data_IF_311779155945
#
_entry.id   IF_311779155945
#
_cell.length_a   1.000
_cell.length_b   1.000
_cell.length_c   1.000
_cell.angle_alpha   90.00
_cell.angle_beta   90.00
_cell.angle_gamma   90.00
#
_symmetry.space_group_name_H-M   'P 1'
#
loop_
_entity.id
_entity.type
_entity.pdbx_description
1 polymer ?
#
# COMPACT_ATOMS: atom_id res chain seq x y z
N UNK A 1 -21.01 2.24 -23.77
CA UNK A 1 -20.19 0.42 -23.85
C UNK A 1 -18.53 1.02 -23.56
N UNK A 2 -17.88 0.11 -22.88
CA UNK A 2 -16.50 -0.10 -22.93
C UNK A 2 -16.15 -1.59 -23.67
N UNK A 3 -15.02 -0.90 -24.27
CA UNK A 3 -14.15 -1.98 -25.27
C UNK A 3 -13.69 -2.82 -24.22
N UNK A 4 -13.14 -2.67 -23.31
CA UNK A 4 -12.57 -3.43 -22.57
C UNK A 4 -12.61 -3.67 -21.30
N UNK A 5 -12.20 -4.56 -20.62
CA UNK A 5 -12.16 -5.14 -19.14
C UNK A 5 -11.22 -3.87 -18.21
N UNK A 6 -10.64 -2.96 -18.85
CA UNK A 6 -9.73 -2.59 -17.81
C UNK A 6 -10.16 -1.09 -17.29
N UNK A 7 -9.75 -1.48 -15.58
CA UNK A 7 -10.44 -0.22 -14.41
C UNK A 7 -10.19 1.00 -15.46
N UNK A 8 -9.05 1.29 -16.25
CA UNK A 8 -8.34 2.54 -16.26
C UNK A 8 -9.65 3.07 -17.80
N UNK A 9 -10.29 2.28 -18.29
CA UNK A 9 -10.99 2.82 -19.37
C UNK A 9 -12.24 3.35 -18.02
N UNK A 10 -12.47 2.90 -17.69
CA UNK A 10 -13.41 3.35 -16.55
C UNK A 10 -12.96 4.41 -15.47
N UNK A 11 -12.47 4.17 -15.45
CA UNK A 11 -11.40 5.30 -14.50
C UNK A 11 -11.41 7.09 -15.33
N UNK A 12 -11.04 6.85 -16.94
CA UNK A 12 -11.17 7.91 -17.86
C UNK A 12 -12.42 8.14 -18.30
N UNK A 13 -13.23 7.38 -18.64
CA UNK A 13 -14.95 7.80 -18.71
C UNK A 13 -15.43 8.82 -17.44
N UNK A 14 -15.26 8.30 -16.27
CA UNK A 14 -15.51 8.86 -15.30
C UNK A 14 -15.08 10.30 -14.92
N UNK A 15 -14.05 10.31 -15.47
CA UNK A 15 -13.14 11.64 -15.50
C UNK A 15 -13.84 12.75 -16.39
N UNK A 16 -14.20 12.11 -17.59
CA UNK A 16 -14.55 12.69 -18.97
C UNK A 16 -15.97 12.93 -18.65
N UNK A 17 -16.41 12.60 -17.73
CA UNK A 17 -18.61 12.59 -17.04
C UNK A 17 -17.79 13.56 -15.97
N UNK A 18 -17.66 13.21 -14.62
CA UNK A 18 -17.71 14.17 -13.45
C UNK A 18 -16.28 15.22 -13.42
N UNK A 19 -15.24 15.00 -14.11
CA UNK A 19 -14.13 15.82 -13.80
C UNK A 19 -13.23 14.91 -12.49
N UNK A 20 -12.35 15.17 -12.64
CA UNK A 20 -11.12 14.77 -11.82
C UNK A 20 -11.15 14.44 -10.34
N UNK A 21 -11.76 16.02 -9.79
CA UNK A 21 -12.09 16.35 -8.14
C UNK A 21 -13.40 15.40 -7.81
N UNK A 22 -14.53 14.99 -8.62
CA UNK A 22 -15.90 14.25 -8.23
C UNK A 22 -15.35 12.70 -8.59
N UNK A 23 -13.85 12.28 -9.49
CA UNK A 23 -14.05 10.95 -9.54
C UNK A 23 -12.97 10.72 -8.44
N UNK A 24 -12.07 11.10 -8.47
CA UNK A 24 -10.89 10.56 -7.58
C UNK A 24 -11.89 10.56 -5.87
N UNK A 25 -12.80 11.05 -5.28
CA UNK A 25 -13.92 11.34 -4.50
C UNK A 25 -14.44 10.01 -4.57
N UNK A 26 -14.84 9.47 -5.54
CA UNK A 26 -15.79 8.84 -5.60
C UNK A 26 -14.76 6.97 -5.34
N UNK A 27 -13.53 7.10 -6.22
CA UNK A 27 -12.89 5.95 -6.18
C UNK A 27 -12.39 5.31 -4.86
N UNK A 28 -12.90 4.26 -4.83
CA UNK A 28 -12.34 2.88 -3.65
C UNK A 28 -11.26 1.94 -4.02
N UNK A 29 -10.05 2.14 -3.48
CA UNK A 29 -9.15 1.15 -3.81
C UNK A 29 -7.70 1.86 -4.21
N UNK A 30 -6.88 1.21 -4.28
CA UNK A 30 -5.22 1.32 -3.93
C UNK A 30 -5.10 1.86 -5.69
N UNK A 31 -4.19 3.13 -5.95
CA UNK A 31 -4.26 3.55 -7.42
C UNK A 31 -3.10 4.77 -7.28
N UNK A 32 -2.27 4.88 -7.68
CA UNK A 32 -1.53 6.01 -8.55
C UNK A 32 -1.40 6.05 -10.04
N UNK A 33 -1.95 6.96 -10.57
CA UNK A 33 -2.18 7.61 -12.08
C UNK A 33 -1.51 9.04 -12.48
N UNK A 34 -1.46 9.24 -13.54
CA UNK A 34 -1.07 10.13 -14.52
C UNK A 34 -1.91 10.38 -15.59
N UNK A 35 -2.81 11.66 -14.89
CA UNK A 35 -3.65 11.69 -16.55
C UNK A 35 -2.74 13.09 -16.91
N UNK A 36 -2.98 12.68 -18.24
CA UNK A 36 -2.13 13.86 -19.68
C UNK A 36 -3.13 14.54 -20.50
N UNK A 37 -3.77 15.93 -20.19
CA UNK A 37 -4.93 16.37 -21.33
C UNK A 37 -4.02 17.07 -21.79
N UNK A 38 -4.28 16.96 -23.40
CA UNK A 38 -4.11 17.01 -24.78
C UNK A 38 -4.21 18.48 -24.71
N UNK A 39 -5.67 18.63 -24.61
CA UNK A 39 -5.74 20.14 -25.14
C UNK A 39 -5.27 21.49 -24.05
N UNK A 40 -5.48 21.09 -23.00
CA UNK A 40 -5.32 21.80 -21.69
C UNK A 40 -3.63 21.90 -21.86
N UNK A 41 -2.54 21.18 -22.17
CA UNK A 41 -1.47 20.74 -22.06
C UNK A 41 -0.75 20.40 -20.16
N UNK A 42 -1.80 19.90 -19.90
CA UNK A 42 -1.89 20.14 -18.24
C UNK A 42 -1.53 18.50 -18.08
N UNK A 43 -0.79 18.19 -16.52
CA UNK A 43 -0.93 16.49 -15.85
C UNK A 43 -0.80 17.04 -14.84
N UNK A 44 -1.80 15.71 -14.42
CA UNK A 44 -2.43 15.53 -13.41
C UNK A 44 -2.24 13.91 -12.73
N UNK A 45 -1.44 14.29 -11.59
CA UNK A 45 -0.86 13.26 -10.61
C UNK A 45 -2.25 12.75 -9.36
N UNK A 46 -2.53 11.74 -9.75
CA UNK A 46 -3.39 10.94 -8.55
C UNK A 46 -2.55 9.97 -7.10
N UNK A 47 -2.85 10.35 -5.83
CA UNK A 47 -2.85 9.33 -5.03
C UNK A 47 -3.77 8.53 -4.37
N UNK A 48 -3.63 7.33 -4.22
CA UNK A 48 -5.00 6.83 -3.34
C UNK A 48 -5.15 7.57 -1.77
N UNK A 49 -5.90 7.27 -1.35
CA UNK A 49 -6.31 7.92 0.10
C UNK A 49 -5.37 7.62 1.40
N UNK A 50 -4.66 6.82 1.27
CA UNK A 50 -4.00 6.61 2.48
C UNK A 50 -2.46 5.88 1.87
N UNK A 51 -2.29 6.57 0.77
CA UNK A 51 -0.90 6.51 -0.07
C UNK A 51 -0.57 4.60 -0.47
N UNK A 52 -0.97 4.11 -0.82
CA UNK A 52 -0.39 2.42 -0.85
C UNK A 52 0.00 2.73 -2.07
N UNK A 53 0.21 2.90 -2.84
CA UNK A 53 0.38 3.04 -4.19
C UNK A 53 1.99 4.30 -4.14
N UNK A 54 3.21 3.74 -4.67
CA UNK A 54 3.86 4.89 -4.32
C UNK A 54 4.09 5.51 -5.69
N UNK A 55 4.14 6.97 -5.43
CA UNK A 55 4.50 8.24 -6.92
C UNK A 55 5.02 8.97 -5.95
N UNK A 56 6.37 9.03 -6.60
CA UNK A 56 7.29 10.27 -6.50
C UNK A 56 7.34 11.18 -7.71
N UNK A 57 7.76 12.13 -7.43
CA UNK A 57 8.44 13.23 -8.42
C UNK A 57 9.28 14.19 -7.82
N UNK A 58 10.09 15.07 -9.78
CA UNK A 58 11.35 15.92 -9.17
C UNK A 58 10.66 17.12 -10.27
N UNK A 59 11.20 18.71 -9.83
CA UNK A 59 11.16 19.52 -10.77
C UNK A 59 12.55 20.28 -11.02
N UNK A 60 13.23 19.64 -12.09
CA UNK A 60 14.96 20.18 -11.99
C UNK A 60 15.31 20.76 -13.44
N UNK A 61 15.76 21.43 -13.67
CA UNK A 61 15.87 22.11 -15.10
C UNK A 61 14.81 22.15 -15.56
N UNK A 62 13.83 22.52 -15.43
CA UNK A 62 12.33 23.13 -16.16
C UNK A 62 12.02 21.37 -16.89
N UNK A 63 12.52 20.44 -16.57
CA UNK A 63 11.35 19.53 -16.55
C UNK A 63 10.81 18.97 -15.37
N UNK A 64 9.53 18.16 -15.72
CA UNK A 64 8.90 17.59 -14.70
C UNK A 64 9.08 16.27 -14.90
N UNK A 65 9.56 15.18 -13.63
CA UNK A 65 9.20 14.23 -13.85
C UNK A 65 9.03 13.23 -12.43
N UNK A 66 8.46 12.39 -12.79
CA UNK A 66 7.60 11.50 -11.83
C UNK A 66 7.67 10.08 -11.91
N UNK A 67 7.55 8.96 -10.90
CA UNK A 67 7.63 7.80 -10.85
C UNK A 67 6.74 6.87 -10.03
N UNK A 68 7.08 5.64 -9.97
CA UNK A 68 6.48 4.97 -8.90
C UNK A 68 7.97 4.56 -7.93
N UNK A 69 8.94 4.60 -8.67
CA UNK A 69 9.98 4.30 -7.87
C UNK A 69 10.42 5.46 -8.01
N UNK A 70 11.78 5.72 -6.75
CA UNK A 70 12.90 6.96 -6.99
C UNK A 70 13.77 6.79 -8.03
N UNK A 71 14.75 4.73 -8.14
CA UNK A 71 15.10 4.60 -9.18
C UNK A 71 15.04 5.16 -10.28
N UNK A 72 13.78 5.03 -10.45
CA UNK A 72 13.29 5.12 -12.09
C UNK A 72 13.65 6.71 -12.71
N UNK A 73 13.49 7.61 -11.40
CA UNK A 73 13.92 9.15 -11.63
C UNK A 73 15.18 8.95 -11.59
N UNK A 74 15.97 8.40 -10.74
CA UNK A 74 17.38 8.38 -10.88
C UNK A 74 18.07 8.06 -12.10
N UNK A 75 17.14 7.32 -12.77
CA UNK A 75 17.84 6.85 -13.99
C UNK A 75 18.14 8.26 -15.07
N UNK A 76 17.62 8.73 -15.08
CA UNK A 76 18.44 9.82 -15.71
C UNK A 76 19.76 10.70 -14.88
N UNK A 77 20.58 11.02 -15.52
CA UNK A 77 21.95 11.13 -14.99
C UNK A 77 22.53 12.76 -14.43
N UNK A 78 21.15 13.57 -15.21
CA UNK A 78 21.02 14.94 -14.82
C UNK A 78 20.05 15.28 -13.16
N UNK A 79 19.51 13.85 -12.77
CA UNK A 79 19.15 14.38 -11.45
C UNK A 79 20.15 13.74 -10.21
N UNK A 80 20.14 14.89 -9.52
CA UNK A 80 21.55 14.72 -8.47
C UNK A 80 20.83 13.59 -7.35
N UNK A 81 22.15 12.86 -7.01
CA UNK A 81 22.17 11.43 -5.63
C UNK A 81 22.39 12.18 -4.57
N UNK A 82 21.82 13.42 -4.00
CA UNK A 82 22.48 13.74 -2.92
C UNK A 82 21.42 13.86 -1.96
N UNK A 83 21.78 13.19 -0.55
CA UNK A 83 20.92 13.05 0.68
C UNK A 83 20.34 14.77 1.00
N UNK A 84 18.97 14.49 1.23
CA UNK A 84 18.32 15.20 2.10
C UNK A 84 18.85 15.56 3.66
N UNK A 85 19.74 15.98 4.32
CA UNK A 85 19.93 16.43 5.55
C UNK A 85 18.71 16.13 6.54
N UNK A 86 17.49 16.95 6.37
CA UNK A 86 16.36 17.26 6.69
C UNK A 86 15.37 16.09 6.77
N UNK A 87 15.39 15.18 5.95
CA UNK A 87 14.93 13.94 5.19
C UNK A 87 15.48 12.79 6.51
N UNK A 88 16.94 12.97 6.57
CA UNK A 88 17.55 12.09 7.41
C UNK A 88 17.56 12.51 8.67
N UNK A 89 17.19 13.92 9.32
CA UNK A 89 17.17 13.92 10.46
C UNK A 89 15.61 13.29 11.45
N UNK A 90 14.28 13.36 10.02
CA UNK A 90 13.42 12.64 10.25
C UNK A 90 13.23 11.10 10.26
N UNK A 91 14.00 10.88 9.49
CA UNK A 91 14.41 9.09 9.22
C UNK A 91 14.95 8.43 10.59
N UNK A 92 16.28 9.19 11.15
CA UNK A 92 16.47 8.77 12.71
C UNK A 92 15.59 9.42 13.89
N UNK A 93 14.30 9.67 13.52
CA UNK A 93 13.16 10.18 14.55
C UNK A 93 12.19 8.91 14.53
N UNK A 94 11.88 9.10 13.28
CA UNK A 94 10.61 7.96 12.91
C UNK A 94 10.61 6.89 12.05
N UNK A 95 11.89 6.38 11.73
CA UNK A 95 12.81 5.32 11.49
C UNK A 95 11.79 5.24 9.75
N UNK A 96 11.13 6.43 9.29
CA UNK A 96 11.25 6.50 7.95
C UNK A 96 11.14 8.25 7.74
N UNK A 97 11.33 8.67 6.03
CA UNK A 97 11.29 9.78 5.60
C UNK A 97 9.55 10.09 5.30
N UNK A 98 9.00 10.72 6.60
CA UNK A 98 7.49 11.45 6.15
C UNK A 98 7.21 11.62 4.77
N UNK A 99 6.12 12.06 3.98
CA UNK A 99 6.07 12.46 3.18
C UNK A 99 5.83 14.06 3.23
N UNK A 100 6.01 15.19 2.39
CA UNK A 100 6.32 14.92 1.18
C UNK A 100 8.16 14.25 0.83
N UNK A 101 9.04 14.46 2.11
CA UNK A 101 10.62 14.31 1.97
C UNK A 101 10.66 13.14 1.28
N UNK A 102 11.74 12.20 0.59
CA UNK A 102 12.48 11.81 0.32
C UNK A 102 13.85 11.48 0.67
N UNK A 103 14.78 10.83 1.42
CA UNK A 103 16.15 10.69 1.36
C UNK A 103 16.75 11.87 0.59
N UNK A 104 16.30 11.37 -0.98
CA UNK A 104 16.88 12.38 -2.03
C UNK A 104 16.84 13.68 -2.14
N UNK A 105 17.52 14.64 -1.70
CA UNK A 105 17.09 16.20 -2.18
C UNK A 105 16.80 16.40 -3.54
N UNK A 106 15.23 17.05 -3.12
CA UNK A 106 15.07 17.49 -4.85
C UNK A 106 13.84 16.34 -5.01
N UNK A 107 13.85 15.55 -4.60
CA UNK A 107 12.75 14.19 -4.58
C UNK A 107 12.10 14.52 -4.07
N UNK A 108 10.41 14.61 -4.28
CA UNK A 108 9.21 14.25 -3.74
C UNK A 108 8.64 13.01 -3.50
N UNK A 109 7.51 12.76 -2.22
CA UNK A 109 6.31 12.13 -2.34
C UNK A 109 5.17 13.17 -2.81
N UNK A 110 4.50 12.55 -3.41
CA UNK A 110 3.05 13.21 -3.46
C UNK A 110 2.39 12.72 -2.27
N UNK A 111 1.98 13.25 -1.14
CA UNK A 111 1.02 12.47 -0.23
C UNK A 111 -0.21 12.21 -0.49
N UNK A 112 -0.36 11.08 0.24
CA UNK A 112 -1.54 10.46 0.68
C UNK A 112 -2.99 11.13 0.49
N UNK A 113 -3.76 11.12 -0.47
CA UNK A 113 -5.46 11.51 -0.41
C UNK A 113 -4.89 13.05 -1.36
N UNK A 114 -4.00 12.77 -2.14
CA UNK A 114 -3.51 14.03 -3.04
C UNK A 114 -4.12 13.75 -4.70
N UNK A 115 -4.34 15.20 -4.97
CA UNK A 115 -4.12 15.15 -6.66
C UNK A 115 -3.07 16.66 -6.72
N UNK A 116 -2.20 16.81 -7.32
CA UNK A 116 -1.29 17.37 -8.21
C UNK A 116 -1.42 17.41 -9.73
N UNK A 117 -1.90 18.81 -9.72
CA UNK A 117 -2.31 19.76 -10.86
C UNK A 117 -0.66 20.38 -11.71
N UNK A 118 0.05 19.88 -13.06
CA UNK A 118 1.04 20.53 -13.32
C UNK A 118 0.39 21.48 -14.78
N UNK A 119 0.52 22.79 -14.65
CA UNK A 119 0.30 23.66 -16.08
C UNK A 119 1.18 23.59 -17.23
N UNK A 120 0.87 23.87 -18.54
CA UNK A 120 1.96 23.65 -19.62
C UNK A 120 3.27 24.87 -19.43
N UNK A 121 2.53 25.86 -18.44
CA UNK A 121 3.57 27.02 -17.61
C UNK A 121 4.74 26.33 -17.00
N UNK A 122 4.69 24.89 -16.31
CA UNK A 122 5.14 24.36 -15.64
C UNK A 122 5.38 24.40 -14.37
N UNK A 123 4.08 25.62 -13.99
CA UNK A 123 3.11 25.74 -12.13
C UNK A 123 2.44 24.19 -11.88
N UNK A 124 2.94 24.14 -10.49
CA UNK A 124 2.68 23.03 -10.17
C UNK A 124 1.66 22.79 -8.84
N UNK A 125 0.39 22.67 -8.37
CA UNK A 125 -0.57 23.03 -7.41
C UNK A 125 -0.82 21.69 -6.82
N UNK A 126 -0.55 21.25 -5.41
CA UNK A 126 -1.24 19.86 -5.07
C UNK A 126 -2.37 20.67 -3.58
N UNK A 127 -3.33 19.68 -3.98
CA UNK A 127 -4.29 19.70 -3.03
C UNK A 127 -4.67 18.45 -2.79
N UNK A 128 -5.44 18.31 -1.29
CA UNK A 128 -5.93 17.02 -0.39
C UNK A 128 -7.30 17.03 -0.67
N UNK A 129 -7.97 15.53 -1.18
CA UNK A 129 -9.12 15.00 -1.47
C UNK A 129 -9.48 14.33 -0.79
N UNK A 130 -8.61 13.82 0.15
CA UNK A 130 -9.22 13.34 1.29
C UNK A 130 -8.30 12.89 2.73
N UNK A 131 -8.83 13.04 3.69
CA UNK A 131 -8.15 13.28 5.12
C UNK A 131 -8.64 11.60 5.84
N UNK A 132 -7.79 11.15 6.66
CA UNK A 132 -8.17 9.99 7.34
C UNK A 132 -8.38 10.38 8.58
N UNK A 133 -8.07 11.62 8.83
CA UNK A 133 -8.19 12.69 10.17
C UNK A 133 -9.77 12.93 10.60
N UNK A 134 -10.40 12.52 11.50
CA UNK A 134 -11.65 12.52 11.76
C UNK A 134 -12.47 13.83 12.13
N UNK A 135 -13.32 14.74 11.17
CA UNK A 135 -13.97 15.97 11.13
C UNK A 135 -14.82 16.21 12.63
N UNK A 136 -15.15 17.12 13.16
CA UNK A 136 -15.37 17.33 14.41
C UNK A 136 -16.60 16.24 14.23
N UNK A 137 -17.70 16.64 12.73
CA UNK A 137 -18.90 15.87 13.29
C UNK A 137 -19.11 13.81 13.21
N UNK A 138 -17.92 13.38 13.13
CA UNK A 138 -17.62 12.13 13.58
C UNK A 138 -18.02 12.09 14.74
N UNK A 139 -17.74 12.60 15.70
CA UNK A 139 -18.25 12.33 17.32
C UNK A 139 -18.82 12.24 17.86
N UNK A 140 -20.46 12.73 16.65
CA UNK A 140 -21.76 12.90 16.82
C UNK A 140 -22.83 11.75 17.09
N UNK A 141 -22.44 10.57 16.80
CA UNK A 141 -23.35 9.58 16.30
C UNK A 141 -23.27 8.38 17.05
N UNK A 142 -22.89 8.44 18.45
CA UNK A 142 -22.82 7.36 20.02
C UNK A 142 -23.96 7.51 20.66
N UNK A 143 -25.22 7.11 19.88
CA UNK A 143 -26.42 6.69 20.42
C UNK A 143 -26.84 6.32 21.72
N UNK A 144 -25.74 5.07 21.68
CA UNK A 144 -26.01 3.86 22.93
C UNK A 144 -25.58 4.44 24.09
N UNK A 145 -26.30 4.24 25.16
CA UNK A 145 -25.82 4.64 26.21
C UNK A 145 -24.88 3.84 27.70
N UNK A 146 -25.27 2.34 27.07
CA UNK A 146 -24.25 0.98 27.67
C UNK A 146 -23.37 0.48 27.49
N UNK A 147 -22.33 0.24 27.96
CA UNK A 147 -21.32 -0.13 27.42
C UNK A 147 -21.02 -1.26 26.63
N UNK A 148 -21.92 -2.24 27.29
CA UNK A 148 -21.79 -3.51 26.21
C UNK A 148 -22.50 -3.46 24.71
N UNK A 149 -23.83 -2.51 24.99
CA UNK A 149 -24.33 -2.25 23.83
C UNK A 149 -23.34 -1.41 22.61
N UNK A 150 -22.50 -0.35 23.46
CA UNK A 150 -21.31 0.35 22.67
C UNK A 150 -20.82 -1.12 21.94
N UNK A 151 -20.02 -1.54 22.36
CA UNK A 151 -19.06 -2.83 22.69
C UNK A 151 -19.35 -3.25 21.30
N UNK A 152 -20.89 -3.77 21.43
CA UNK A 152 -21.27 -5.07 19.82
C UNK A 152 -21.34 -3.96 18.97
N UNK A 153 -22.21 -2.62 18.74
CA UNK A 153 -22.00 -1.72 17.65
C UNK A 153 -20.70 -1.65 17.07
N UNK A 154 -19.62 -1.71 17.95
CA UNK A 154 -18.33 -1.34 17.37
C UNK A 154 -18.04 -2.39 16.88
N UNK A 155 -18.17 -4.05 17.54
CA UNK A 155 -17.44 -5.07 16.85
C UNK A 155 -17.97 -5.36 15.76
N UNK A 156 -19.83 -4.90 15.82
CA UNK A 156 -20.58 -5.24 14.53
C UNK A 156 -19.67 -4.42 13.83
N UNK A 157 -19.67 -2.86 13.90
CA UNK A 157 -19.40 -2.19 12.48
C UNK A 157 -17.95 -2.27 12.04
N UNK A 158 -16.86 -3.14 12.94
CA UNK A 158 -15.54 -3.17 12.15
C UNK A 158 -15.64 -4.21 11.59
N UNK A 159 -16.91 -5.52 11.73
CA UNK A 159 -16.37 -7.08 11.43
C UNK A 159 -17.05 -6.22 9.39
N UNK A 160 -18.65 -5.86 9.76
CA UNK A 160 -18.55 -5.40 8.56
C UNK A 160 -17.85 -4.81 7.14
N UNK A 161 -17.33 -3.72 7.92
CA UNK A 161 -16.41 -2.71 6.93
C UNK A 161 -15.08 -3.66 6.46
N UNK A 162 -14.69 -4.60 7.70
CA UNK A 162 -13.35 -5.13 7.39
C UNK A 162 -14.38 -6.59 5.93
N UNK A 163 -15.25 -7.25 6.35
CA UNK A 163 -15.89 -8.14 5.79
C UNK A 163 -16.12 -7.34 3.89
N UNK A 164 -16.47 -6.44 4.23
CA UNK A 164 -16.69 -5.63 2.67
C UNK A 164 -15.27 -4.85 2.00
N UNK A 165 -14.16 -4.61 3.08
CA UNK A 165 -13.30 -4.56 2.44
C UNK A 165 -11.91 -5.49 1.88
N UNK A 166 -12.21 -7.07 2.34
CA UNK A 166 -11.88 -7.66 2.11
C UNK A 166 -12.62 -8.55 0.96
N UNK A 167 -13.68 -8.84 1.00
CA UNK A 167 -14.80 -8.81 -0.47
C UNK A 167 -14.32 -8.34 -1.66
N UNK A 168 -13.98 -6.92 -1.53
CA UNK A 168 -13.82 -5.81 -2.81
C UNK A 168 -11.79 -6.19 -3.02
N UNK A 169 -10.96 -6.75 -2.27
CA UNK A 169 -9.40 -6.75 -2.68
C UNK A 169 -9.83 -8.37 -3.40
N UNK A 170 -10.36 -9.06 -2.81
CA UNK A 170 -10.40 -10.72 -3.61
C UNK A 170 -10.63 -10.67 -4.99
N UNK A 171 -11.58 -9.30 -5.69
CA UNK A 171 -11.42 -9.02 -6.79
C UNK A 171 -10.45 -8.94 -7.41
N UNK A 172 -9.81 -10.07 -8.18
CA UNK A 172 -8.04 -10.37 -8.76
C UNK A 172 -7.97 -11.23 -9.92
N UNK A 173 -7.35 -10.39 -11.19
CA UNK A 173 -7.38 -11.29 -12.40
C UNK A 173 -6.44 -12.43 -12.17
N UNK A 174 -5.55 -12.39 -11.43
CA UNK A 174 -4.59 -13.27 -10.63
C UNK A 174 -4.67 -14.28 -9.50
N UNK A 175 -4.30 -15.21 -9.38
CA UNK A 175 -3.79 -15.84 -7.83
C UNK A 175 -3.78 -14.70 -6.33
N UNK A 176 -4.80 -14.85 -5.74
CA UNK A 176 -4.39 -14.30 -4.48
C UNK A 176 -4.00 -15.05 -3.35
N UNK A 177 -3.40 -14.32 -1.87
CA UNK A 177 -3.09 -14.97 -1.08
C UNK A 177 -2.91 -14.09 0.25
N UNK A 178 -2.89 -14.39 1.25
CA UNK A 178 -2.32 -13.86 2.94
C UNK A 178 -1.37 -14.00 3.59
N UNK A 179 -0.31 -13.04 3.59
CA UNK A 179 0.60 -13.31 4.80
C UNK A 179 -0.52 -13.74 6.50
N UNK A 180 0.29 -14.59 6.53
CA UNK A 180 -0.42 -15.17 8.25
C UNK A 180 0.93 -15.09 8.94
N UNK A 181 0.73 -14.63 10.38
CA UNK A 181 1.65 -14.37 10.90
C UNK A 181 0.78 -15.09 12.40
N UNK A 182 -0.36 -15.38 12.51
CA UNK A 182 -1.42 -15.85 13.60
C UNK A 182 -1.56 -14.53 14.50
N UNK A 183 -1.63 -13.52 14.38
CA UNK A 183 -1.76 -12.56 15.15
C UNK A 183 -3.15 -11.97 15.01
N UNK A 184 -3.52 -11.12 15.71
CA UNK A 184 -4.83 -11.16 15.45
C UNK A 184 -5.47 -10.24 14.14
N UNK A 185 -4.89 -9.33 13.26
CA UNK A 185 -5.06 -8.53 11.98
C UNK A 185 -5.27 -9.96 10.69
N UNK A 186 -3.98 -10.71 11.14
CA UNK A 186 -3.37 -11.49 9.86
C UNK A 186 -4.59 -12.80 9.84
N UNK A 187 -5.12 -13.29 11.19
CA UNK A 187 -6.12 -14.05 11.45
C UNK A 187 -7.53 -13.85 10.98
N UNK A 188 -7.79 -12.77 11.27
CA UNK A 188 -9.06 -12.02 10.96
C UNK A 188 -9.32 -11.99 9.45
N UNK A 189 -8.30 -11.33 8.69
CA UNK A 189 -8.43 -11.41 7.60
C UNK A 189 -8.28 -12.95 7.29
N UNK A 190 -7.78 -13.85 7.04
CA UNK A 190 -7.89 -15.25 7.01
C UNK A 190 -8.99 -16.13 7.27
N UNK A 191 -10.25 -15.49 8.76
CA UNK A 191 -11.28 -15.96 8.63
C UNK A 191 -12.37 -15.14 7.67
N UNK A 192 -12.14 -14.26 7.86
CA UNK A 192 -13.16 -13.43 6.91
C UNK A 192 -12.94 -13.53 5.44
N UNK A 193 -11.79 -14.04 4.75
CA UNK A 193 -11.67 -14.41 3.16
C UNK A 193 -11.94 -15.83 3.22
N UNK A 194 -11.77 -16.61 4.15
CA UNK A 194 -12.16 -17.99 4.10
C UNK A 194 -14.16 -17.96 4.12
N UNK A 195 -14.59 -17.15 4.73
CA UNK A 195 -16.14 -17.31 4.46
C UNK A 195 -16.94 -16.88 3.09
N UNK A 196 -16.18 -16.29 2.42
CA UNK A 196 -16.64 -15.56 1.00
C UNK A 196 -15.71 -16.48 -0.05
N UNK A 197 -14.30 -16.75 0.46
CA UNK A 197 -13.78 -17.91 -0.52
C UNK A 197 -14.09 -19.30 -1.07
N UNK A 198 -14.46 -19.48 -2.24
CA UNK A 198 -14.95 -20.93 -2.71
C UNK A 198 -14.28 -22.10 -2.49
N UNK A 199 -12.66 -21.40 -2.73
CA UNK A 199 -11.43 -22.04 -2.32
C UNK A 199 -10.45 -22.11 -0.95
N UNK A 200 -9.89 -22.92 -0.58
CA UNK A 200 -8.85 -22.85 0.38
C UNK A 200 -7.88 -21.55 -0.21
N UNK A 201 -8.01 -21.26 1.33
CA UNK A 201 -7.42 -19.59 0.91
C UNK A 201 -5.59 -19.77 1.09
N UNK A 202 -4.70 -19.23 0.48
CA UNK A 202 -3.46 -19.32 0.15
C UNK A 202 -2.98 -18.98 0.93
N UNK A 203 -2.12 -19.30 2.36
CA UNK A 203 -1.66 -18.40 3.34
C UNK A 203 0.01 -18.77 3.54
N UNK A 204 0.97 -17.67 3.87
CA UNK A 204 2.48 -18.02 3.43
C UNK A 204 2.93 -17.16 5.11
N UNK A 205 4.01 -18.41 5.70
CA UNK A 205 4.39 -17.50 6.82
C UNK A 205 5.93 -17.79 6.71
N UNK A 206 6.41 -16.97 7.24
CA UNK A 206 8.11 -16.85 7.49
C UNK A 206 8.50 -17.09 9.31
N UNK A 207 9.57 -18.29 9.42
CA UNK A 207 9.86 -18.29 10.52
C UNK A 207 11.28 -18.46 10.71
N UNK A 208 11.99 -18.68 11.66
CA UNK A 208 13.67 -18.57 12.16
C UNK A 208 13.94 -19.48 12.35
N UNK A 209 15.14 -19.89 11.96
CA UNK A 209 15.85 -21.26 12.34
C UNK A 209 16.80 -20.66 13.74
N UNK A 210 17.42 -19.79 13.69
CA UNK A 210 18.55 -19.72 14.78
C UNK A 210 17.62 -19.26 15.82
N UNK A 211 16.48 -18.64 15.51
CA UNK A 211 15.14 -17.63 16.44
C UNK A 211 14.47 -18.35 17.16
N UNK A 212 14.10 -19.77 17.38
CA UNK A 212 12.86 -20.27 17.44
C UNK A 212 11.69 -19.44 18.09
N UNK A 213 12.29 -18.72 19.56
CA UNK A 213 11.33 -17.86 20.20
C UNK A 213 10.56 -16.79 19.89
N UNK A 214 10.96 -16.75 18.61
CA UNK A 214 10.15 -15.41 17.55
C UNK A 214 9.68 -16.08 16.43
N UNK A 215 9.34 -16.94 16.47
CA UNK A 215 8.54 -17.91 15.81
C UNK A 215 7.06 -17.78 16.15
N UNK A 216 6.40 -17.40 15.18
CA UNK A 216 4.68 -17.37 15.40
C UNK A 216 4.21 -18.73 14.29
N UNK A 217 4.84 -19.45 13.97
CA UNK A 217 4.82 -20.22 13.18
C UNK A 217 4.08 -21.61 13.67
N UNK A 218 3.50 -21.70 15.21
CA UNK A 218 2.43 -22.64 15.71
C UNK A 218 1.23 -21.68 15.51
N UNK A 219 1.33 -20.83 15.85
CA UNK A 219 -0.08 -19.62 15.81
C UNK A 219 -0.38 -19.91 14.29
N UNK A 220 0.40 -19.61 13.32
CA UNK A 220 -0.28 -19.49 11.52
C UNK A 220 -0.80 -20.72 11.51
N UNK A 221 0.13 -22.24 12.16
CA UNK A 221 -0.90 -23.28 12.13
C UNK A 221 -2.26 -23.52 12.47
N UNK A 222 -2.36 -23.22 13.43
CA UNK A 222 -3.75 -23.58 14.42
C UNK A 222 -4.66 -22.26 13.33
N UNK A 223 -4.27 -21.05 13.03
CA UNK A 223 -5.05 -20.25 11.83
C UNK A 223 -5.41 -21.44 11.41
N UNK A 224 -4.63 -21.51 10.32
CA UNK A 224 -4.55 -22.47 8.99
C UNK A 224 -5.39 -23.88 9.23
N UNK A 225 -5.01 -24.34 10.13
CA UNK A 225 -6.21 -25.38 10.34
C UNK A 225 -7.51 -25.30 10.76
N UNK A 226 -7.77 -24.19 11.41
CA UNK A 226 -9.08 -24.03 11.64
C UNK A 226 -9.59 -23.50 10.71
N UNK A 227 -9.28 -22.83 9.65
CA UNK A 227 -9.92 -22.33 8.48
C UNK A 227 -9.37 -23.19 7.25
N UNK A 228 -8.76 -24.76 7.26
CA UNK A 228 -8.37 -24.62 6.33
C UNK A 228 -7.58 -24.43 5.19
N UNK A 229 -7.08 -23.32 5.21
CA UNK A 229 -5.87 -22.83 4.23
C UNK A 229 -5.09 -23.98 3.43
N UNK A 230 -4.81 -23.36 2.64
CA UNK A 230 -3.65 -23.86 2.00
C UNK A 230 -2.50 -23.40 2.58
N UNK A 231 -1.54 -23.82 3.20
CA UNK A 231 -0.53 -23.09 4.04
C UNK A 231 0.78 -23.49 3.74
N UNK A 232 1.88 -22.31 3.61
CA UNK A 232 2.84 -22.89 2.63
C UNK A 232 3.70 -21.85 3.99
N UNK A 233 4.62 -22.59 4.46
CA UNK A 233 6.02 -22.04 5.40
C UNK A 233 7.40 -21.64 4.59
N UNK A 234 8.25 -21.08 4.98
CA UNK A 234 9.45 -20.83 4.99
C UNK A 234 10.31 -20.15 6.06
N UNK A 235 11.26 -21.26 6.63
CA UNK A 235 12.15 -21.04 7.49
C UNK A 235 13.17 -20.28 7.08
N UNK A 236 14.08 -19.01 7.40
CA UNK A 236 15.10 -18.18 7.15
C UNK A 236 16.40 -18.19 8.19
N UNK A 237 17.37 -18.16 7.70
CA UNK A 237 18.33 -18.11 9.16
C UNK A 237 19.34 -16.83 9.06
N UNK A 238 20.29 -16.32 9.97
CA UNK A 238 20.73 -15.08 9.88
C UNK A 238 21.71 -15.21 8.71
N UNK A 239 21.89 -16.09 7.80
CA UNK A 239 22.70 -15.94 6.45
C UNK A 239 21.70 -15.76 5.14
N UNK A 240 20.89 -16.17 5.49
CA UNK A 240 20.01 -15.76 4.16
C UNK A 240 19.48 -14.30 5.03
N UNK A 241 19.05 -14.04 5.30
CA UNK A 241 18.95 -12.07 6.02
C UNK A 241 20.08 -11.75 5.61
N UNK A 242 21.84 -11.86 5.82
CA UNK A 242 22.78 -11.31 5.68
C UNK A 242 22.91 -11.24 4.21
N UNK A 243 22.60 -12.31 3.23
CA UNK A 243 22.56 -12.81 1.64
C UNK A 243 21.95 -11.67 1.10
N UNK A 244 20.80 -10.91 1.70
CA UNK A 244 19.64 -10.46 0.86
C UNK A 244 20.08 -9.08 1.35
N UNK A 245 20.41 -8.52 1.95
CA UNK A 245 20.74 -6.98 1.96
C UNK A 245 20.97 -5.95 1.20
N UNK A 246 21.89 -6.27 0.13
CA UNK A 246 22.65 -5.80 -0.52
C UNK A 246 21.11 -5.33 -2.13
N UNK A 247 20.71 -6.67 -1.75
CA UNK A 247 19.03 -6.83 -3.05
C UNK A 247 18.11 -5.81 -2.29
N UNK A 248 18.11 -5.35 -0.93
CA UNK A 248 16.96 -5.17 -0.15
C UNK A 248 17.06 -3.36 -0.61
N UNK A 249 18.62 -2.70 -0.65
CA UNK A 249 18.95 -1.78 -0.62
C UNK A 249 18.24 -1.30 -2.04
N UNK A 250 18.31 -2.08 -2.81
CA UNK A 250 18.03 -2.09 -4.42
C UNK A 250 16.43 -1.80 -4.90
N UNK A 251 15.71 -2.62 -3.88
CA UNK A 251 14.45 -2.82 -3.97
C UNK A 251 13.53 -1.65 -3.24
N UNK A 252 14.34 -1.07 -2.20
CA UNK A 252 13.23 -0.30 -1.17
C UNK A 252 13.64 1.36 -1.47
N UNK A 253 14.66 1.32 -2.68
CA UNK A 253 15.30 2.99 -2.77
C UNK A 253 15.44 3.83 -1.70
N UNK A 254 14.96 3.91 -0.79
CA UNK A 254 15.22 4.39 0.89
C UNK A 254 14.97 3.50 1.83
N UNK A 255 15.89 3.61 2.96
CA UNK A 255 16.14 2.63 4.12
C UNK A 255 14.60 2.91 4.75
N UNK A 256 13.98 1.71 5.29
CA UNK A 256 12.91 2.27 6.14
C UNK A 256 13.74 1.07 7.38
N UNK A 257 13.62 1.64 8.60
CA UNK A 257 14.57 1.14 9.90
C UNK A 257 13.56 0.57 10.67
N UNK A 258 13.07 -0.86 10.05
CA UNK A 258 12.26 -1.86 10.20
C UNK A 258 12.71 -3.23 9.77
N UNK A 259 13.07 -3.98 10.66
CA UNK A 259 13.55 -5.79 10.38
C UNK A 259 12.63 -6.31 9.47
N UNK A 260 11.36 -6.19 9.56
CA UNK A 260 10.00 -7.21 8.90
C UNK A 260 10.57 -6.93 7.64
N UNK A 261 11.29 -5.91 6.78
CA UNK A 261 11.82 -5.62 5.60
C UNK A 261 12.79 -6.98 4.63
N UNK A 262 12.76 -7.88 5.37
CA UNK A 262 13.75 -8.89 4.87
C UNK A 262 13.16 -10.08 4.86
N UNK A 263 12.26 -10.42 6.14
CA UNK A 263 11.42 -11.53 6.35
C UNK A 263 10.25 -11.33 5.16
N UNK A 264 10.33 -10.33 4.60
CA UNK A 264 8.66 -9.71 3.75
C UNK A 264 9.39 -10.02 2.26
N UNK A 265 10.11 -10.26 2.33
CA UNK A 265 11.11 -10.40 0.99
C UNK A 265 10.96 -12.03 0.77
N UNK A 266 11.06 -12.98 2.00
CA UNK A 266 11.35 -14.51 1.92
C UNK A 266 9.88 -14.71 1.53
N UNK A 267 8.52 -14.33 2.38
CA UNK A 267 7.43 -14.66 2.72
C UNK A 267 6.98 -14.17 1.06
N UNK A 268 7.26 -13.18 0.75
CA UNK A 268 6.69 -12.81 -0.79
C UNK A 268 7.49 -13.54 -1.60
N UNK A 269 8.50 -14.32 -1.81
CA UNK A 269 8.93 -15.26 -2.92
C UNK A 269 8.25 -16.27 -2.70
N UNK A 270 8.49 -16.66 -1.65
CA UNK A 270 7.74 -17.92 -1.18
C UNK A 270 6.22 -17.99 -1.59
N UNK A 271 5.40 -17.17 -1.80
CA UNK A 271 4.11 -16.62 -2.22
C UNK A 271 3.89 -17.00 -4.03
N UNK A 272 5.35 -15.81 -4.15
CA UNK A 272 5.53 -15.72 -5.75
C UNK A 272 5.87 -17.79 -6.70
N UNK A 273 6.67 -18.11 -5.72
CA UNK A 273 7.00 -19.83 -6.71
C UNK A 273 6.11 -20.85 -5.90
N UNK A 274 4.63 -20.57 -5.56
CA UNK A 274 3.88 -21.49 -4.95
C UNK A 274 1.93 -20.59 -5.69
N UNK A 275 3.23 -19.69 -7.06
CA UNK A 275 1.78 -19.18 -8.46
C UNK A 275 0.61 -17.87 -7.49
N UNK A 276 1.32 -17.31 -6.77
CA UNK A 276 0.51 -16.32 -5.93
C UNK A 276 1.12 -14.93 -6.56
N UNK A 277 0.44 -14.02 -6.84
CA UNK A 277 1.14 -12.86 -7.27
C UNK A 277 0.35 -11.86 -6.88
N UNK A 278 -0.76 -11.43 -5.73
CA UNK A 278 -0.77 -10.64 -4.99
C UNK A 278 -1.35 -11.04 -3.67
N UNK A 279 -0.74 -10.53 -2.83
CA UNK A 279 -1.03 -10.64 -1.10
C UNK A 279 -1.14 -9.87 -0.66
N UNK A 280 -2.28 -10.02 0.85
CA UNK A 280 -2.58 -8.87 1.55
C UNK A 280 -1.95 -9.25 3.00
#
# INVERSE_FOLDING_TARGET
RFRGDSDTEVVLALIDHWGVETTVERLIGMFAFALWDRQERSLILVRDRIGIKPLYFTRLGGAFRFASEIKAILSDPSVPRSTDMHALGHYLSFMVAPAPLTLFKGIYKLPAGHVMEIEANGKARARRYWSAVPGRSAAAEITETGTDAREKMFATGIRDRLSGAIEKRMMSDVPFGVFLSGGIDSSSNVALMSQVSERPVETFTVGFKDHTQLNELDYARLVADKFATNHHEVLIDSQDMQGYLANLVHHQDEPIADWVCVPLYFVSKLAKDNGVTVVQ
#
